data_IF_550161304008
#
_entry.id   IF_550161304008
#
_cell.length_a   1.000
_cell.length_b   1.000
_cell.length_c   1.000
_cell.angle_alpha   90.00
_cell.angle_beta   90.00
_cell.angle_gamma   90.00
#
_symmetry.space_group_name_H-M   'P 1'
#
loop_
_entity.id
_entity.type
_entity.pdbx_description
1 polymer ?
#
# COMPACT_ATOMS: atom_id res chain seq x y z
N UNK A 1 13.52 4.89 13.37
CA UNK A 1 12.60 3.50 13.00
C UNK A 1 13.25 2.42 13.63
N UNK A 2 12.73 1.34 14.62
CA UNK A 2 13.27 0.61 14.97
C UNK A 2 13.39 -0.77 14.10
N UNK A 3 14.70 -1.41 13.82
CA UNK A 3 14.99 -2.02 12.97
C UNK A 3 14.73 -3.32 13.18
N UNK A 4 14.00 -3.59 14.58
CA UNK A 4 13.67 -4.79 14.86
C UNK A 4 12.00 -5.16 14.00
N UNK A 5 11.14 -3.99 14.07
CA UNK A 5 10.20 -4.16 13.29
C UNK A 5 10.58 -3.84 11.63
N UNK A 6 11.20 -3.98 11.27
CA UNK A 6 11.45 -4.18 9.69
C UNK A 6 11.17 -5.97 9.81
N UNK A 7 10.35 -6.58 8.84
CA UNK A 7 10.43 -7.97 8.50
C UNK A 7 10.46 -7.59 7.19
N UNK A 8 11.64 -8.58 6.21
CA UNK A 8 11.71 -8.75 4.83
C UNK A 8 10.95 -10.14 4.37
N UNK A 9 10.19 -9.29 3.17
CA UNK A 9 9.18 -11.10 3.00
C UNK A 9 9.61 -11.11 1.32
N UNK A 10 10.43 -12.05 1.10
CA UNK A 10 10.77 -12.33 -0.23
C UNK A 10 10.49 -14.09 -1.06
N UNK A 11 8.97 -13.81 -1.07
CA UNK A 11 8.38 -15.16 -1.27
C UNK A 11 9.07 -15.45 -2.46
N UNK A 12 9.37 -14.53 -3.66
CA UNK A 12 9.77 -14.50 -5.48
C UNK A 12 10.62 -13.86 -5.03
N UNK A 13 11.38 -13.81 -6.59
CA UNK A 13 12.41 -12.88 -7.02
C UNK A 13 12.70 -11.16 -6.43
N UNK A 14 11.54 -10.73 -6.66
CA UNK A 14 11.69 -9.38 -5.90
C UNK A 14 11.39 -9.64 -4.29
N UNK A 15 11.96 -8.52 -3.65
CA UNK A 15 11.74 -8.67 -2.34
C UNK A 15 10.78 -7.75 -1.80
N UNK A 16 10.17 -7.98 -0.49
CA UNK A 16 8.90 -6.65 -0.25
C UNK A 16 9.19 -7.07 1.13
N UNK A 17 9.42 -5.40 1.70
CA UNK A 17 9.26 -5.08 3.23
C UNK A 17 8.11 -4.88 3.47
N UNK A 18 8.00 -5.70 4.99
CA UNK A 18 7.06 -5.14 5.78
C UNK A 18 7.25 -4.32 7.07
N UNK A 19 6.85 -3.52 7.47
CA UNK A 19 6.78 -2.43 8.16
C UNK A 19 5.49 -1.88 9.37
N UNK A 20 5.69 -1.78 10.44
CA UNK A 20 4.37 -1.17 10.94
C UNK A 20 4.70 0.45 10.90
N UNK A 21 3.39 0.84 10.21
CA UNK A 21 2.81 2.50 10.37
C UNK A 21 2.69 3.18 11.99
N UNK A 22 3.19 3.68 12.43
CA UNK A 22 3.61 4.33 13.61
C UNK A 22 1.85 4.89 13.81
N UNK A 23 1.13 4.26 15.27
CA UNK A 23 -0.32 5.08 15.45
C UNK A 23 -0.26 6.62 15.72
N UNK A 24 0.52 7.32 15.95
CA UNK A 24 0.43 8.39 15.75
C UNK A 24 0.23 9.04 14.27
N UNK A 25 0.86 8.22 13.06
CA UNK A 25 0.54 8.92 11.57
C UNK A 25 -0.74 8.22 11.28
N UNK A 26 -1.09 6.98 11.75
CA UNK A 26 -2.66 6.31 11.29
C UNK A 26 -3.43 7.12 11.92
N UNK A 27 -3.16 7.78 13.22
CA UNK A 27 -4.93 8.60 13.86
C UNK A 27 -5.03 10.10 12.98
N UNK A 28 -3.60 10.86 12.97
CA UNK A 28 -3.06 12.14 12.14
C UNK A 28 -4.09 12.12 10.52
N UNK A 29 -3.58 10.79 10.15
CA UNK A 29 -4.58 10.53 8.24
C UNK A 29 -5.72 10.43 8.69
N UNK A 30 -6.15 9.57 9.10
CA UNK A 30 -7.19 9.29 9.64
C UNK A 30 -8.33 10.51 10.00
N UNK A 31 -7.81 11.45 10.88
CA UNK A 31 -8.73 12.60 11.12
C UNK A 31 -8.49 13.49 9.44
N UNK A 32 -7.54 13.43 8.96
CA UNK A 32 -7.04 14.06 8.08
C UNK A 32 -8.56 13.79 6.95
N UNK A 33 -9.08 12.65 6.84
CA UNK A 33 -9.61 11.97 5.88
C UNK A 33 -11.01 12.23 6.19
N UNK A 34 -11.29 11.88 7.53
CA UNK A 34 -12.40 12.08 7.95
C UNK A 34 -12.82 13.78 7.80
N UNK A 35 -12.04 14.64 7.72
CA UNK A 35 -12.17 15.97 7.80
C UNK A 35 -12.48 16.29 6.46
N UNK A 36 -11.98 15.95 5.84
CA UNK A 36 -12.00 16.27 4.50
C UNK A 36 -12.92 15.94 3.47
N UNK A 37 -13.52 14.67 4.10
CA UNK A 37 -14.97 13.64 3.47
C UNK A 37 -16.37 14.21 4.26
N UNK A 38 -15.75 15.27 5.30
CA UNK A 38 -17.21 15.92 6.08
C UNK A 38 -17.46 17.00 4.63
N UNK A 39 -16.73 17.75 4.08
CA UNK A 39 -16.74 18.76 2.63
C UNK A 39 -17.01 18.21 1.45
N UNK A 40 -18.18 17.89 0.85
CA UNK A 40 -17.85 17.64 -0.26
C UNK A 40 -17.65 18.44 -1.42
N UNK A 41 -17.15 19.93 -1.08
CA UNK A 41 -16.29 20.60 -2.07
C UNK A 41 -15.03 19.91 -1.76
N UNK A 42 -14.05 19.68 -0.41
CA UNK A 42 -12.84 19.01 0.17
C UNK A 42 -12.46 17.94 -0.84
N UNK A 43 -13.65 17.22 -0.57
CA UNK A 43 -13.84 15.71 -1.25
C UNK A 43 -13.71 15.48 -2.84
N UNK A 44 -14.17 16.41 -3.27
CA UNK A 44 -13.94 16.64 -4.67
C UNK A 44 -13.02 17.34 -5.25
N UNK A 45 -12.25 18.20 -4.19
CA UNK A 45 -11.05 18.88 -4.96
C UNK A 45 -9.79 17.48 -4.63
N UNK A 46 -9.67 16.93 -3.71
CA UNK A 46 -8.40 15.59 -4.11
C UNK A 46 -9.04 14.51 -4.07
N UNK A 47 -10.18 14.49 -5.11
CA UNK A 47 -10.70 12.85 -5.62
C UNK A 47 -9.51 12.37 -6.88
N UNK A 48 -8.83 11.49 -6.36
CA UNK A 48 -7.88 10.96 -7.90
C UNK A 48 -8.56 10.16 -8.77
N UNK A 49 -9.79 9.76 -8.19
CA UNK A 49 -10.27 8.36 -9.42
C UNK A 49 -10.26 8.26 -10.55
N UNK A 50 -9.96 9.64 -11.19
CA UNK A 50 -10.29 9.67 -12.52
C UNK A 50 -8.92 9.37 -13.33
N UNK A 51 -8.02 9.42 -12.20
CA UNK A 51 -6.67 8.82 -12.69
C UNK A 51 -5.94 7.55 -12.29
N UNK A 52 -6.49 7.39 -11.32
CA UNK A 52 -6.40 5.62 -10.54
C UNK A 52 -7.28 4.57 -10.63
N UNK A 53 -6.49 3.87 -10.78
CA UNK A 53 -7.49 2.51 -11.80
C UNK A 53 -8.09 1.67 -10.41
N UNK A 54 -8.66 2.48 -9.54
CA UNK A 54 -9.71 1.63 -8.89
C UNK A 54 -11.11 1.79 -8.81
N UNK A 55 -11.58 0.83 -8.91
CA UNK A 55 -13.39 0.63 -8.87
C UNK A 55 -13.87 0.61 -7.48
N UNK A 56 -13.35 1.95 -7.08
CA UNK A 56 -13.60 2.18 -5.21
C UNK A 56 -14.27 3.77 -5.26
N UNK A 57 -15.10 3.83 -4.48
CA UNK A 57 -15.85 5.09 -3.61
C UNK A 57 -15.07 6.01 -3.60
N UNK A 58 -13.84 6.06 -3.17
CA UNK A 58 -12.76 7.34 -3.19
C UNK A 58 -11.49 7.01 -3.29
N UNK A 59 -10.45 7.70 -3.67
CA UNK A 59 -9.12 7.97 -3.97
C UNK A 59 -8.49 9.57 -3.90
N UNK A 60 -7.95 9.49 -2.69
CA UNK A 60 -7.97 11.14 -2.40
C UNK A 60 -6.58 11.00 -1.97
N UNK A 61 -5.79 12.01 -2.84
CA UNK A 61 -4.57 12.56 -3.11
C UNK A 61 -4.09 13.35 -1.70
N UNK A 62 -3.39 13.05 -0.95
CA UNK A 62 -2.86 13.91 -0.09
C UNK A 62 -2.02 14.89 -0.26
N UNK A 63 -1.95 15.94 0.50
CA UNK A 63 -1.15 17.30 0.16
C UNK A 63 0.08 16.78 0.97
N UNK A 64 1.00 18.03 -0.07
CA UNK A 64 2.64 17.83 0.73
C UNK A 64 2.73 18.36 1.87
N UNK A 65 1.60 18.87 2.34
CA UNK A 65 1.66 19.65 3.82
C UNK A 65 1.28 18.11 4.94
N UNK A 66 -0.09 17.18 4.62
CA UNK A 66 0.21 16.23 5.55
C UNK A 66 1.12 15.46 5.59
N UNK A 67 1.59 15.22 4.21
CA UNK A 67 2.43 14.04 3.93
C UNK A 67 3.74 14.46 5.16
N UNK A 68 4.31 15.96 5.08
CA UNK A 68 5.25 16.54 6.14
C UNK A 68 4.56 16.29 7.55
N UNK A 69 3.43 17.05 7.91
CA UNK A 69 3.23 17.24 9.41
C UNK A 69 2.65 15.78 9.85
N UNK A 70 1.95 14.53 8.90
CA UNK A 70 2.14 13.34 10.12
C UNK A 70 2.75 12.97 10.17
N UNK A 71 4.14 13.45 9.47
CA UNK A 71 5.61 12.31 10.07
C UNK A 71 5.41 10.99 8.47
N UNK A 72 4.29 10.87 8.08
CA UNK A 72 4.46 10.11 6.93
C UNK A 72 5.58 10.10 5.89
N UNK A 73 6.12 11.17 5.13
CA UNK A 73 7.70 11.44 4.57
C UNK A 73 8.61 10.30 5.55
N UNK A 74 8.67 10.86 6.66
CA UNK A 74 10.26 10.87 7.29
C UNK A 74 9.58 9.22 7.56
N UNK A 75 8.86 8.84 8.03
CA UNK A 75 8.71 7.31 8.40
C UNK A 75 8.98 6.20 6.60
N UNK A 76 8.38 6.55 5.57
CA UNK A 76 8.90 6.43 4.35
C UNK A 76 10.30 6.29 3.74
N UNK A 77 11.45 6.95 3.97
CA UNK A 77 11.75 7.82 3.88
C UNK A 77 13.08 6.59 4.77
N UNK A 78 12.55 6.59 6.05
CA UNK A 78 13.68 5.32 6.81
C UNK A 78 13.38 4.60 6.79
N UNK A 79 11.87 3.68 6.45
CA UNK A 79 11.91 2.40 5.87
C UNK A 79 12.03 2.00 4.50
N UNK A 80 12.68 2.73 4.07
CA UNK A 80 12.94 2.39 2.41
C UNK A 80 14.17 2.46 2.28
N UNK A 81 15.12 3.36 3.18
CA UNK A 81 16.42 3.40 3.02
C UNK A 81 17.09 1.91 4.06
N UNK A 82 16.57 1.38 5.09
CA UNK A 82 16.05 0.16 5.88
C UNK A 82 16.47 -1.04 4.41
N UNK A 83 15.23 -0.73 4.40
CA UNK A 83 14.72 -2.02 3.20
C UNK A 83 15.98 -2.19 2.28
N UNK A 84 16.90 -1.11 1.10
CA UNK A 84 17.80 -0.98 0.02
C UNK A 84 18.54 -1.04 0.49
N UNK A 85 18.75 -0.73 1.66
CA UNK A 85 20.40 -1.33 2.83
C UNK A 85 20.52 -2.83 2.91
N UNK A 86 19.68 -3.30 3.39
CA UNK A 86 18.77 -4.47 3.72
C UNK A 86 19.13 -5.54 2.56
N UNK A 87 18.80 -5.40 1.40
CA UNK A 87 18.80 -6.22 0.38
C UNK A 87 19.90 -5.81 -0.94
N UNK A 88 20.14 -4.75 -1.21
CA UNK A 88 21.59 -4.70 -2.17
C UNK A 88 22.87 -3.98 -1.34
N UNK A 89 22.52 -3.86 -0.01
CA UNK A 89 23.88 -3.69 0.85
C UNK A 89 24.32 -1.52 0.16
N UNK A 90 23.46 -0.96 -0.59
CA UNK A 90 23.42 0.23 -1.00
C UNK A 90 22.83 1.23 0.08
N UNK A 91 23.35 2.62 0.03
CA UNK A 91 22.76 3.30 0.61
C UNK A 91 22.23 4.61 0.10
N UNK A 92 20.73 5.39 -0.16
CA UNK A 92 20.48 5.81 -0.70
C UNK A 92 20.41 7.40 -0.36
N UNK A 93 20.77 8.56 -0.63
CA UNK A 93 20.48 9.55 -0.47
C UNK A 93 19.27 10.43 -1.05
N UNK A 94 19.03 9.66 -1.98
CA UNK A 94 17.49 10.50 -2.72
C UNK A 94 16.54 9.97 -2.24
N UNK A 95 14.94 10.43 -1.87
CA UNK A 95 13.97 9.61 -1.61
C UNK A 95 13.31 10.93 -1.54
N UNK A 96 12.31 11.06 -3.05
CA UNK A 96 11.46 11.70 -3.57
C UNK A 96 9.83 10.80 -3.73
N UNK A 97 8.75 11.70 -2.59
CA UNK A 97 7.61 11.21 -3.04
C UNK A 97 7.06 12.00 -4.20
N UNK A 98 6.50 11.31 -5.34
CA UNK A 98 5.74 11.60 -6.71
C UNK A 98 4.38 11.63 -6.43
N UNK A 99 3.72 10.75 -5.96
CA UNK A 99 2.29 10.41 -5.29
C UNK A 99 1.97 10.15 -3.75
N UNK A 100 1.17 10.38 -2.81
CA UNK A 100 0.63 9.68 -1.77
C UNK A 100 -0.96 9.83 -2.10
N UNK A 101 -1.70 8.69 -1.93
CA UNK A 101 -3.17 8.45 -1.60
C UNK A 101 -3.66 7.58 -0.53
N UNK A 102 -4.53 7.82 -0.05
CA UNK A 102 -5.89 6.97 0.51
C UNK A 102 -6.72 6.83 -0.49
N UNK A 103 -7.18 5.54 0.32
CA UNK A 103 -8.43 4.41 -0.75
C UNK A 103 -9.20 4.15 0.47
N UNK A 104 -10.31 4.72 -0.15
CA UNK A 104 -11.90 4.38 0.78
C UNK A 104 -12.66 3.24 -0.05
N UNK A 105 -12.70 2.10 0.48
CA UNK A 105 -13.40 1.07 -0.09
C UNK A 105 -14.41 0.38 0.25
N UNK A 106 -15.15 -0.02 0.01
CA UNK A 106 -16.81 -0.67 0.35
C UNK A 106 -16.81 -2.18 0.03
N UNK A 107 -17.87 -2.52 0.65
CA UNK A 107 -18.22 -3.75 -0.30
C UNK A 107 -18.56 -3.70 -1.65
N UNK A 108 -18.23 -4.98 -2.43
CA UNK A 108 -18.21 -4.86 -3.31
C UNK A 108 -17.03 -4.35 -4.24
N UNK A 109 -16.75 -3.58 -3.75
CA UNK A 109 -15.49 -2.38 -4.42
C UNK A 109 -14.05 -3.73 -4.54
N UNK A 110 -13.12 -2.97 -5.50
CA UNK A 110 -11.80 -3.75 -5.78
C UNK A 110 -10.97 -2.67 -6.49
N UNK A 111 -10.16 -3.11 -6.50
CA UNK A 111 -8.50 -2.43 -7.39
C UNK A 111 -8.40 -3.56 -8.18
N UNK A 112 -8.35 -3.78 -9.56
CA UNK A 112 -7.82 -4.29 -10.69
C UNK A 112 -6.13 -4.57 -10.94
N UNK A 113 -5.91 -5.57 -11.19
CA UNK A 113 -4.56 -6.21 -11.48
C UNK A 113 -4.39 -4.71 -11.85
N UNK A 114 -3.00 -4.27 -11.54
CA UNK A 114 -2.13 -3.15 -11.66
C UNK A 114 -0.80 -2.79 -11.34
N UNK A 115 -0.09 -2.05 -12.18
CA UNK A 115 1.36 -1.44 -11.34
C UNK A 115 1.46 -0.08 -10.90
N UNK A 116 2.43 0.54 -10.78
CA UNK A 116 3.09 2.17 -10.46
C UNK A 116 3.92 2.56 -11.10
N UNK A 117 4.32 3.63 -11.45
CA UNK A 117 5.29 4.67 -11.68
C UNK A 117 6.30 4.83 -10.47
N UNK A 118 7.21 5.45 -10.94
CA UNK A 118 8.56 5.62 -9.87
C UNK A 118 9.30 4.66 -9.97
N UNK A 119 9.87 4.04 -8.91
CA UNK A 119 11.19 2.84 -8.65
C UNK A 119 10.62 2.04 -7.06
N UNK A 120 9.82 2.69 -6.45
CA UNK A 120 9.17 2.03 -5.29
C UNK A 120 7.83 2.58 -4.99
N UNK A 121 7.18 1.37 -4.74
CA UNK A 121 5.58 1.13 -4.13
C UNK A 121 5.15 0.90 -2.69
N UNK A 122 4.19 1.02 -1.93
CA UNK A 122 3.94 0.56 -1.18
C UNK A 122 2.34 0.89 -0.67
N UNK A 123 1.90 -0.34 0.25
CA UNK A 123 0.56 0.09 0.38
C UNK A 123 0.46 -0.34 2.11
N UNK A 124 -0.77 -0.03 2.36
CA UNK A 124 -1.30 -0.08 3.97
C UNK A 124 -2.36 -0.36 4.34
N UNK A 125 -2.57 -0.34 5.75
CA UNK A 125 -3.72 -0.37 5.90
C UNK A 125 -4.04 0.76 7.30
N UNK A 126 -4.70 1.61 7.16
CA UNK A 126 -5.17 2.69 8.29
C UNK A 126 -6.71 2.25 8.70
N UNK A 127 -7.75 1.75 8.24
CA UNK A 127 -9.17 1.25 8.81
C UNK A 127 -9.28 -0.56 8.03
N UNK A 128 -9.46 -1.09 9.36
CA UNK A 128 -10.44 -2.58 8.67
C UNK A 128 -11.42 -2.86 8.91
N UNK A 129 -12.31 -3.41 8.09
CA UNK A 129 -13.97 -3.82 8.63
C UNK A 129 -13.81 -4.89 9.41
N UNK A 130 -14.14 -5.12 10.29
CA UNK A 130 -14.51 -6.22 11.87
C UNK A 130 -14.94 -7.82 11.22
N UNK A 131 -15.45 -7.62 9.47
CA UNK A 131 -15.61 -9.02 8.96
C UNK A 131 -15.17 -8.44 7.08
N UNK A 132 -14.55 -9.27 6.50
CA UNK A 132 -14.78 -9.06 5.51
C UNK A 132 -16.03 -10.55 4.29
N UNK A 133 -16.65 -10.47 5.05
CA UNK A 133 -17.43 -11.51 4.60
C UNK A 133 -17.60 -13.16 4.54
N UNK A 134 -18.51 -13.51 3.74
CA UNK A 134 -17.84 -14.98 3.58
C UNK A 134 -17.97 -15.13 2.20
N UNK A 135 -17.14 -16.22 1.86
CA UNK A 135 -17.08 -17.06 0.34
C UNK A 135 -18.16 -17.25 -0.29
N UNK A 136 -18.77 -17.42 -1.16
CA UNK A 136 -20.00 -18.48 -2.00
C UNK A 136 -19.65 -19.73 -1.58
N UNK A 137 -18.46 -20.22 -2.08
CA UNK A 137 -17.92 -21.56 -1.63
C UNK A 137 -17.13 -21.93 -0.65
N UNK A 138 -17.99 -22.85 0.37
CA UNK A 138 -17.48 -22.70 2.13
C UNK A 138 -16.23 -23.29 2.31
N UNK A 139 -15.84 -24.28 1.03
CA UNK A 139 -14.99 -25.13 1.39
C UNK A 139 -13.47 -24.96 0.74
N UNK A 140 -13.80 -23.42 -0.20
CA UNK A 140 -12.42 -22.25 -0.62
C UNK A 140 -11.67 -21.17 0.15
N UNK A 141 -10.41 -21.10 0.47
CA UNK A 141 -9.72 -20.07 1.29
C UNK A 141 -10.64 -18.89 0.81
N UNK A 142 -10.82 -17.94 1.81
CA UNK A 142 -11.30 -16.30 1.82
C UNK A 142 -10.59 -15.80 1.69
N UNK A 143 -10.69 -14.93 0.50
CA UNK A 143 -9.86 -14.21 -0.09
C UNK A 143 -10.26 -12.70 -0.32
N UNK A 144 -11.36 -12.81 0.49
CA UNK A 144 -12.04 -11.12 0.24
C UNK A 144 -11.49 -10.23 0.80
N UNK A 145 -11.11 -8.94 0.39
CA UNK A 145 -10.47 -7.85 0.82
C UNK A 145 -9.07 -8.36 0.89
N UNK A 146 -8.44 -9.52 0.86
CA UNK A 146 -7.07 -9.24 0.84
C UNK A 146 -6.12 -8.44 -0.52
N UNK A 147 -4.68 -7.73 -0.11
CA UNK A 147 -3.52 -7.30 -0.99
C UNK A 147 -3.83 -8.51 -1.74
N UNK A 148 -3.06 -8.71 -2.74
CA UNK A 148 -2.36 -9.81 -3.62
C UNK A 148 -1.28 -9.36 -4.35
N UNK A 149 -0.42 -9.51 -4.42
CA UNK A 149 1.33 -8.92 -4.90
C UNK A 149 1.37 -10.45 -6.24
N UNK A 150 1.76 -10.04 -7.02
CA UNK A 150 1.72 -10.86 -8.30
C UNK A 150 3.02 -11.11 -8.93
N UNK A 151 4.07 -11.85 -8.97
CA UNK A 151 5.32 -12.31 -9.53
C UNK A 151 5.52 -13.16 -10.57
N UNK A 152 5.62 -13.34 -11.58
CA UNK A 152 6.05 -14.44 -12.87
C UNK A 152 5.33 -15.78 -12.37
N UNK A 153 5.53 -16.91 -13.03
CA UNK A 153 4.60 -17.83 -13.20
C UNK A 153 4.61 -18.90 -12.31
N UNK A 154 3.28 -19.54 -11.95
CA UNK A 154 3.20 -20.68 -11.09
C UNK A 154 3.47 -22.05 -11.32
N UNK A 155 4.57 -22.73 -11.04
CA UNK A 155 5.44 -23.87 -11.24
C UNK A 155 5.74 -24.69 -10.05
N UNK A 156 6.05 -26.04 -10.33
CA UNK A 156 6.11 -26.79 -9.06
C UNK A 156 7.56 -25.71 -7.95
N UNK A 157 7.23 -25.90 -6.69
CA UNK A 157 7.69 -25.36 -5.91
C UNK A 157 7.92 -23.64 -5.75
N UNK A 158 7.11 -23.19 -6.89
CA UNK A 158 7.44 -21.33 -6.88
C UNK A 158 5.83 -21.25 -6.85
N UNK A 159 5.55 -20.25 -5.93
CA UNK A 159 4.22 -19.56 -6.23
C UNK A 159 4.35 -18.03 -7.18
N UNK A 160 3.32 -17.89 -7.72
CA UNK A 160 3.68 -16.28 -8.22
C UNK A 160 2.30 -15.24 -7.64
N UNK A 161 1.96 -15.48 -6.20
CA UNK A 161 1.01 -15.03 -5.63
C UNK A 161 1.34 -14.53 -4.32
N UNK A 162 1.54 -13.60 -3.60
CA UNK A 162 1.98 -13.29 -2.00
C UNK A 162 0.21 -12.68 -1.92
N UNK A 163 -0.52 -13.02 -0.80
CA UNK A 163 -1.56 -12.74 -0.34
C UNK A 163 -1.70 -12.22 1.19
N UNK A 164 -2.05 -10.80 1.20
CA UNK A 164 -1.84 -10.08 2.40
C UNK A 164 -3.35 -9.87 2.57
N UNK A 165 -3.61 -10.79 3.81
CA UNK A 165 -4.81 -10.35 4.75
C UNK A 165 -4.80 -8.84 5.36
N UNK A 166 -5.40 -7.68 5.29
CA UNK A 166 -5.19 -6.53 5.88
C UNK A 166 -5.34 -6.50 7.58
N UNK A 167 -4.90 -6.11 8.11
CA UNK A 167 -4.43 -5.81 9.56
C UNK A 167 -3.50 -4.03 9.69
N UNK A 168 -4.73 -3.40 10.47
CA UNK A 168 -4.55 -2.16 10.94
C UNK A 168 -2.88 -1.54 11.07
N UNK A 169 -2.40 -1.05 10.74
CA UNK A 169 -0.69 -0.57 10.94
C UNK A 169 0.19 -1.41 9.88
N UNK A 170 -0.09 -2.99 9.61
CA UNK A 170 0.34 -3.05 8.43
C UNK A 170 0.65 -2.13 7.29
N UNK A 171 2.13 -2.34 7.02
CA UNK A 171 3.21 -1.82 5.68
C UNK A 171 3.74 -2.61 5.01
N UNK A 172 3.33 -2.59 3.65
CA UNK A 172 4.31 -3.08 2.19
C UNK A 172 4.86 -2.18 1.46
N UNK A 173 6.42 -2.41 1.40
CA UNK A 173 7.16 -1.61 0.27
C UNK A 173 7.59 -3.04 -0.60
N UNK A 174 7.09 -2.37 -1.67
CA UNK A 174 7.36 -3.23 -3.08
C UNK A 174 8.28 -2.84 -4.16
N UNK A 175 8.95 -2.88 -4.76
CA UNK A 175 9.24 -2.53 -6.33
C UNK A 175 8.30 -2.33 -7.47
N UNK A 176 8.16 -0.93 -8.07
CA UNK A 176 6.90 -0.08 -8.72
C UNK A 176 6.56 -1.28 -9.84
N UNK A 177 6.99 -1.57 -10.54
CA UNK A 177 6.53 -3.02 -11.64
C UNK A 177 6.20 -4.16 -11.03
N UNK A 178 5.70 -4.24 -9.46
CA UNK A 178 5.43 -5.88 -9.24
C UNK A 178 3.66 -5.79 -9.00
N UNK A 179 3.09 -6.01 -9.90
CA UNK A 179 1.78 -6.46 -10.39
C UNK A 179 1.29 -6.72 -9.09
N UNK A 180 -0.04 -5.98 -8.47
CA UNK A 180 -1.00 -6.31 -7.66
C UNK A 180 -2.47 -6.44 -7.55
N UNK A 181 -3.48 -6.57 -7.01
CA UNK A 181 -5.02 -5.95 -7.11
C UNK A 181 -5.35 -6.43 -5.53
N UNK A 182 -6.50 -6.05 -5.25
CA UNK A 182 -6.93 -5.93 -3.98
C UNK A 182 -8.44 -6.66 -4.47
N UNK A 183 -8.76 -7.67 -3.99
CA UNK A 183 -10.03 -8.18 -3.77
C UNK A 183 -11.14 -8.01 -3.03
N UNK A 184 -12.64 -7.73 -3.61
CA UNK A 184 -13.47 -6.90 -3.12
C UNK A 184 -14.20 -7.97 -1.78
N UNK A 185 -14.57 -7.43 -0.83
CA UNK A 185 -14.76 -8.21 0.23
C UNK A 185 -16.83 -7.67 0.17
N UNK A 186 -17.86 -8.27 1.45
CA UNK A 186 -19.07 -8.33 1.17
C UNK A 186 -19.16 -8.09 2.36
N UNK A 187 -21.10 -8.08 3.26
CA UNK A 187 -21.80 -8.40 3.88
C UNK A 187 -21.03 -7.62 5.20
N UNK A 188 -20.58 -6.16 5.17
CA UNK A 188 -20.26 -5.13 6.01
C UNK A 188 -20.60 -3.84 4.83
N UNK A 189 -21.24 -3.17 5.85
CA UNK A 189 -20.77 -1.86 5.74
C UNK A 189 -19.52 -0.68 5.93
N UNK A 190 -18.89 -1.25 6.55
CA UNK A 190 -17.38 -0.91 7.15
C UNK A 190 -16.93 -0.84 6.11
N UNK A 191 -16.23 0.70 6.34
CA UNK A 191 -14.41 0.97 5.48
C UNK A 191 -13.71 0.01 5.81
N UNK A 192 -13.22 -0.37 4.54
CA UNK A 192 -11.82 -0.45 4.38
C UNK A 192 -11.06 0.82 3.92
N UNK A 193 -9.60 1.33 4.89
CA UNK A 193 -8.61 1.98 4.57
C UNK A 193 -7.73 1.86 4.08
N UNK A 194 -6.97 2.22 2.67
CA UNK A 194 -5.45 1.63 2.83
C UNK A 194 -5.22 3.08 2.36
N UNK A 195 -3.25 2.89 2.70
CA UNK A 195 -2.48 4.60 2.34
C UNK A 195 -1.78 3.92 1.12
N UNK A 196 -1.43 4.37 0.01
CA UNK A 196 -0.66 4.34 -1.17
C UNK A 196 0.50 5.13 -1.27
N UNK A 197 1.68 4.86 -1.86
CA UNK A 197 2.36 5.97 -2.42
C UNK A 197 3.40 5.18 -3.44
N UNK A 198 4.12 6.28 -4.40
CA UNK A 198 4.82 5.91 -5.44
C UNK A 198 6.46 7.10 -4.86
N UNK A 199 7.59 6.98 -4.71
CA UNK A 199 8.31 7.42 -4.70
C UNK A 199 9.51 7.03 -6.14
N UNK A 200 10.72 7.84 -5.87
CA UNK A 200 11.68 7.75 -6.57
C UNK A 200 13.06 7.61 -5.52
N UNK A 201 14.03 6.81 -5.49
CA UNK A 201 15.23 6.83 -5.24
C UNK A 201 16.34 7.49 -6.34
N UNK A 202 17.55 7.12 -5.64
CA UNK A 202 19.10 7.34 -6.74
C UNK A 202 19.01 6.76 -7.74
N UNK A 203 19.56 6.82 -9.02
CA UNK A 203 19.31 6.23 -10.26
C UNK A 203 19.97 5.10 -10.06
N UNK A 204 21.61 5.06 -9.66
CA UNK A 204 22.28 3.85 -9.70
C UNK A 204 21.77 3.00 -8.41
N UNK A 205 20.78 3.19 -7.58
CA UNK A 205 20.11 2.09 -6.88
C UNK A 205 19.57 0.64 -8.04
N UNK A 206 19.28 1.90 -8.62
CA UNK A 206 17.52 0.87 -9.63
C UNK A 206 19.01 0.76 -11.46
N UNK A 207 19.81 0.93 -11.10
CA UNK A 207 20.63 0.03 -12.12
C UNK A 207 21.10 -1.43 -12.10
N UNK A 208 19.76 -1.94 -12.56
CA UNK A 208 20.52 -3.62 -12.60
C UNK A 208 21.75 -4.33 -13.14
N UNK A 209 22.48 -3.27 -14.16
CA UNK A 209 23.48 -3.71 -14.92
C UNK A 209 24.69 -3.90 -14.53
N UNK A 210 24.82 -4.34 -13.28
CA UNK A 210 26.00 -4.36 -12.66
C UNK A 210 26.87 -5.50 -12.64
#
# INVERSE_FOLDING_TARGET
MDESKLQLITPFGPSIAKVKIPEKIIKTINDHVDEVRASEKMSKEVDAGKTLIGNVTQEMLLSQEIIKESGWLTFLAKATKAWIKYVLNQEITKFNINSSWVVSQYANEYNPVHWHNGHISGAGFLKVPSTFGETFQKDKKNLNGQLVLINGQRAFMSDSQFKITPKVGDFYIFPHYLMHTVYPFRDTDEERRSISFNAVVDEKTFDVHI
#
